data_IF_492177975079
#
_entry.id   IF_492177975079
#
_cell.length_a   1.000
_cell.length_b   1.000
_cell.length_c   1.000
_cell.angle_alpha   90.00
_cell.angle_beta   90.00
_cell.angle_gamma   90.00
#
_symmetry.space_group_name_H-M   'P 1'
#
loop_
_entity.id
_entity.type
_entity.pdbx_description
1 polymer ?
#
# COMPACT_ATOMS: atom_id res chain seq x y z
N UNK A 1 38.80 -68.34 6.72
CA UNK A 1 37.63 -67.57 7.41
C UNK A 1 37.57 -66.43 6.74
N UNK A 2 37.25 -65.85 5.78
CA UNK A 2 37.40 -64.70 5.40
C UNK A 2 36.19 -63.58 5.34
N UNK A 3 35.98 -62.92 5.94
CA UNK A 3 35.40 -61.68 6.55
C UNK A 3 34.76 -60.50 5.16
N UNK A 4 33.98 -60.81 4.67
CA UNK A 4 33.46 -59.32 3.76
C UNK A 4 32.93 -58.56 4.34
N UNK A 5 34.09 -57.27 4.35
CA UNK A 5 33.33 -55.88 4.27
C UNK A 5 32.27 -55.33 3.27
N UNK A 6 30.85 -54.90 3.98
CA UNK A 6 30.34 -54.56 2.61
C UNK A 6 30.35 -53.03 3.15
N UNK A 7 30.33 -52.30 2.55
CA UNK A 7 30.82 -50.50 2.76
C UNK A 7 29.10 -50.30 2.04
N UNK A 8 28.63 -49.48 2.91
CA UNK A 8 27.35 -49.23 2.34
C UNK A 8 27.54 -47.37 1.91
N UNK A 9 27.57 -47.25 0.71
CA UNK A 9 27.37 -45.84 0.39
C UNK A 9 26.49 -44.79 0.49
N UNK A 10 25.94 -44.52 1.49
CA UNK A 10 24.65 -43.35 1.59
C UNK A 10 24.96 -42.14 0.49
N UNK A 11 23.90 -42.47 0.15
CA UNK A 11 23.65 -41.21 -0.68
C UNK A 11 23.10 -40.24 -0.45
N UNK A 12 23.82 -38.95 0.07
CA UNK A 12 22.78 -37.69 0.77
C UNK A 12 22.12 -36.62 -0.27
N UNK A 13 21.21 -37.10 -0.64
CA UNK A 13 20.22 -36.55 -1.72
C UNK A 13 19.81 -35.54 -0.75
N UNK A 14 20.91 -33.96 -1.72
CA UNK A 14 20.46 -33.07 -1.38
C UNK A 14 19.25 -32.72 -1.85
N UNK A 15 18.45 -31.98 -1.17
CA UNK A 15 16.76 -30.82 -1.26
C UNK A 15 17.59 -29.65 -1.35
N UNK A 16 17.70 -29.37 -2.81
CA UNK A 16 17.71 -28.19 -3.18
C UNK A 16 16.08 -27.44 -2.81
N UNK A 17 15.99 -26.56 -1.78
CA UNK A 17 15.57 -26.23 -1.45
C UNK A 17 15.08 -24.85 -2.61
N UNK A 18 14.45 -25.15 -3.13
CA UNK A 18 13.91 -23.54 -4.96
C UNK A 18 13.00 -22.76 -3.89
N UNK A 19 13.49 -21.99 -3.67
CA UNK A 19 13.15 -20.68 -2.90
C UNK A 19 12.78 -20.32 -4.09
N UNK A 20 11.41 -19.87 -4.35
CA UNK A 20 10.14 -19.27 -5.36
C UNK A 20 10.27 -18.48 -4.47
N UNK A 21 11.62 -16.98 -5.57
CA UNK A 21 10.81 -15.48 -5.61
C UNK A 21 9.76 -15.56 -5.85
N UNK A 22 8.45 -14.86 -4.62
CA UNK A 22 7.63 -14.83 -4.87
C UNK A 22 7.73 -13.31 -6.13
N UNK A 23 7.00 -13.12 -7.21
CA UNK A 23 7.00 -12.32 -8.31
C UNK A 23 7.11 -11.02 -7.62
N UNK A 24 8.10 -10.40 -7.73
CA UNK A 24 8.19 -8.91 -7.77
C UNK A 24 7.51 -7.99 -9.12
N UNK A 25 6.61 -8.46 -9.91
CA UNK A 25 6.22 -8.17 -10.96
C UNK A 25 4.66 -7.84 -10.47
N UNK A 26 4.29 -8.24 -9.43
CA UNK A 26 2.70 -7.97 -9.12
C UNK A 26 2.89 -6.52 -8.71
N UNK A 27 3.66 -6.32 -7.79
CA UNK A 27 3.77 -4.99 -6.96
C UNK A 27 4.35 -3.72 -8.10
N UNK A 28 4.90 -4.23 -8.94
CA UNK A 28 5.19 -3.06 -9.86
C UNK A 28 3.93 -3.01 -10.60
N UNK A 29 3.44 -3.56 -11.16
CA UNK A 29 1.81 -3.27 -11.91
C UNK A 29 1.16 -2.72 -11.16
N UNK A 30 1.10 -2.62 -10.62
CA UNK A 30 0.01 -2.27 -9.50
C UNK A 30 -0.16 -0.65 -9.50
N UNK A 31 1.74 -0.22 -9.32
CA UNK A 31 1.56 1.36 -9.21
C UNK A 31 1.78 2.00 -10.58
N UNK A 32 0.94 3.02 -10.32
CA UNK A 32 1.73 4.34 -11.75
C UNK A 32 2.56 4.69 -11.66
N UNK A 33 3.59 5.39 -12.45
CA UNK A 33 4.72 6.16 -12.44
C UNK A 33 4.00 7.45 -12.91
N UNK A 34 4.16 8.58 -11.74
CA UNK A 34 3.92 9.41 -11.67
C UNK A 34 5.17 10.64 -12.46
N UNK A 35 5.29 11.25 -13.84
CA UNK A 35 6.59 12.18 -13.79
C UNK A 35 6.36 12.94 -12.60
N UNK A 36 7.94 13.66 -12.04
CA UNK A 36 7.29 14.67 -11.73
C UNK A 36 7.17 16.79 -12.30
N UNK A 37 7.18 17.48 -11.57
CA UNK A 37 6.91 18.35 -12.68
C UNK A 37 6.73 19.45 -11.31
N UNK A 38 6.18 20.65 -11.50
CA UNK A 38 5.89 21.80 -10.41
C UNK A 38 3.97 22.47 -10.63
N UNK A 39 3.49 22.95 -9.93
CA UNK A 39 2.57 22.90 -9.85
C UNK A 39 2.36 23.82 -8.85
N UNK A 40 1.20 24.94 -8.61
CA UNK A 40 0.47 25.72 -7.57
C UNK A 40 -0.48 24.65 -6.59
N UNK A 41 0.23 24.87 -5.37
CA UNK A 41 -0.22 24.37 -3.80
C UNK A 41 -1.20 25.19 -2.95
N UNK A 42 -2.03 24.44 -2.94
CA UNK A 42 -3.15 25.42 -1.58
C UNK A 42 -2.73 25.61 -0.34
N UNK A 43 -1.76 24.67 -0.40
CA UNK A 43 -1.10 25.52 1.28
C UNK A 43 0.87 25.39 0.56
N UNK A 44 1.29 26.37 0.23
CA UNK A 44 2.03 26.79 -0.23
C UNK A 44 3.53 26.72 0.57
N UNK A 45 4.69 26.43 0.78
CA UNK A 45 5.21 26.08 1.94
C UNK A 45 6.19 27.41 2.43
N UNK A 46 6.15 28.74 2.08
CA UNK A 46 5.97 29.54 2.61
C UNK A 46 5.26 30.80 1.84
N UNK A 47 5.51 32.18 2.74
CA UNK A 47 4.81 33.17 1.78
C UNK A 47 5.72 33.44 1.06
N UNK A 48 4.84 33.72 -0.44
CA UNK A 48 5.10 34.43 -1.44
C UNK A 48 5.61 33.38 -2.76
N UNK A 49 5.79 32.07 -2.22
CA UNK A 49 6.42 30.45 -2.71
C UNK A 49 4.63 30.39 -3.43
N UNK A 50 4.64 30.59 -4.65
CA UNK A 50 3.73 29.41 -5.20
C UNK A 50 3.90 28.53 -5.86
N UNK A 51 5.01 28.01 -6.25
CA UNK A 51 5.11 27.54 -6.93
C UNK A 51 5.73 26.09 -6.40
N UNK A 52 5.75 25.00 -5.68
CA UNK A 52 6.08 23.56 -5.50
C UNK A 52 6.73 22.99 -6.72
N UNK A 53 7.79 21.89 -6.70
CA UNK A 53 8.63 20.80 -7.39
C UNK A 53 8.32 19.38 -6.91
N UNK A 54 7.52 18.09 -7.61
CA UNK A 54 7.99 17.52 -7.16
C UNK A 54 8.58 16.48 -8.15
N UNK A 55 9.59 15.26 -7.73
CA UNK A 55 10.12 14.40 -8.41
C UNK A 55 9.63 13.71 -8.83
N UNK A 56 9.88 12.86 -9.60
CA UNK A 56 9.15 11.74 -10.18
C UNK A 56 8.55 10.44 -8.82
N UNK A 57 7.38 10.12 -9.07
CA UNK A 57 7.16 8.79 -8.08
C UNK A 57 6.51 8.34 -8.65
N UNK A 58 6.05 6.88 -7.57
CA UNK A 58 4.79 5.87 -8.38
C UNK A 58 4.30 5.46 -7.32
N UNK A 59 2.80 5.96 -7.46
CA UNK A 59 1.49 5.84 -6.78
C UNK A 59 0.16 4.82 -7.05
N UNK A 60 -0.49 3.85 -5.91
CA UNK A 60 -0.87 3.24 -6.18
C UNK A 60 -2.11 2.89 -7.33
N UNK A 61 -2.68 2.61 -8.60
CA UNK A 61 -3.42 2.95 -9.96
C UNK A 61 -5.42 2.90 -8.69
N UNK A 62 -5.37 2.08 -7.98
CA UNK A 62 -6.20 2.65 -7.06
C UNK A 62 -6.29 2.52 -5.39
N UNK A 63 -7.24 3.02 -4.77
CA UNK A 63 -7.21 2.79 -3.26
C UNK A 63 -6.73 1.35 -2.66
N UNK A 64 -6.37 1.45 -1.24
CA UNK A 64 -6.31 -0.18 -0.98
C UNK A 64 -7.87 -0.41 -0.31
N UNK A 65 -7.92 -1.83 -1.05
CA UNK A 65 -9.19 -2.52 -0.75
C UNK A 65 -9.42 -3.17 0.51
N UNK A 66 -10.21 -3.63 1.16
CA UNK A 66 -10.55 -3.86 2.61
C UNK A 66 -10.23 -5.36 2.58
N UNK A 67 -9.77 -6.35 1.22
CA UNK A 67 -9.30 -7.55 1.21
C UNK A 67 -7.91 -7.44 1.36
N UNK A 68 -6.87 -6.24 0.52
CA UNK A 68 -5.75 -6.26 1.03
C UNK A 68 -5.16 -5.50 2.58
N UNK A 69 -6.46 -4.91 2.93
CA UNK A 69 -5.77 -4.53 4.46
C UNK A 69 -5.98 -5.29 5.36
N UNK A 70 -7.31 -6.28 5.19
CA UNK A 70 -7.34 -7.56 6.09
C UNK A 70 -6.29 -8.43 6.12
N UNK A 71 -5.53 -8.66 4.76
CA UNK A 71 -4.68 -9.45 4.65
C UNK A 71 -3.28 -8.78 5.57
N UNK A 72 -3.00 -7.88 5.65
CA UNK A 72 -1.91 -7.33 6.08
C UNK A 72 -2.19 -6.89 8.12
N UNK A 73 -3.54 -6.87 8.40
CA UNK A 73 -3.80 -6.68 10.09
C UNK A 73 -3.51 -8.58 10.17
N UNK A 74 -4.22 -9.46 9.74
CA UNK A 74 -3.39 -10.89 9.44
C UNK A 74 -2.14 -11.34 9.94
N UNK A 75 -1.51 -10.44 9.18
CA UNK A 75 0.34 -10.71 9.32
C UNK A 75 0.69 -9.92 10.49
N UNK A 76 0.28 -8.34 10.33
CA UNK A 76 0.92 -8.22 11.97
C UNK A 76 -0.50 -7.61 12.83
N UNK A 77 -0.79 -8.65 13.67
CA UNK A 77 -2.13 -8.21 14.57
C UNK A 77 -1.86 -7.00 15.52
N UNK A 78 -0.53 -6.46 15.71
CA UNK A 78 -0.60 -5.05 16.18
C UNK A 78 -1.42 -3.79 15.63
N UNK A 79 -2.02 -4.23 14.56
CA UNK A 79 -2.95 -3.34 13.85
C UNK A 79 -4.55 -3.99 13.55
N UNK A 80 -4.72 -5.04 14.47
CA UNK A 80 -6.34 -5.41 14.50
C UNK A 80 -7.10 -4.47 15.23
N UNK A 81 -7.68 -4.19 14.72
CA UNK A 81 -9.55 -3.52 15.64
C UNK A 81 -9.19 -4.01 17.23
N UNK A 82 -9.32 -5.03 17.52
CA UNK A 82 -9.19 -6.03 18.88
C UNK A 82 -7.57 -5.51 19.68
N UNK A 83 -6.39 -5.24 19.11
CA UNK A 83 -5.16 -5.41 19.36
C UNK A 83 -4.77 -3.65 19.17
N UNK A 84 -5.10 -2.88 18.46
CA UNK A 84 -4.55 -2.17 18.09
C UNK A 84 -4.40 -1.04 19.47
N UNK A 85 -3.24 -0.38 19.74
CA UNK A 85 -3.16 0.61 21.04
C UNK A 85 -3.98 1.90 20.49
N UNK A 86 -5.13 2.59 21.83
CA UNK A 86 -5.81 3.70 21.51
C UNK A 86 -5.18 5.09 21.13
N UNK A 87 -3.53 5.21 21.20
CA UNK A 87 -2.54 5.97 20.49
C UNK A 87 -2.96 6.29 19.47
N UNK A 88 -3.01 4.96 18.61
CA UNK A 88 -2.66 4.86 17.16
C UNK A 88 -4.13 4.88 16.26
N UNK A 89 -4.96 4.40 17.11
CA UNK A 89 -6.93 4.03 16.09
C UNK A 89 -7.42 4.77 17.08
N UNK A 90 -8.53 5.39 16.86
CA UNK A 90 -9.96 5.30 17.89
C UNK A 90 -10.77 4.45 17.50
N UNK A 91 -11.69 4.49 18.06
CA UNK A 91 -13.10 3.70 18.51
C UNK A 91 -13.48 2.96 17.10
N UNK A 92 -13.75 4.23 15.68
CA UNK A 92 -14.02 4.41 14.68
C UNK A 92 -13.17 3.06 13.89
N UNK A 93 -11.80 3.27 14.23
CA UNK A 93 -11.41 2.12 13.19
C UNK A 93 -11.61 0.84 13.06
N UNK A 94 -11.98 0.88 11.90
CA UNK A 94 -12.45 -0.54 11.06
C UNK A 94 -13.66 -1.07 12.06
N UNK A 95 -14.75 -0.22 12.08
CA UNK A 95 -15.48 -0.55 13.15
C UNK A 95 -16.87 -0.88 12.13
N UNK A 96 -16.99 -0.89 10.91
CA UNK A 96 -18.01 -1.59 9.87
C UNK A 96 -17.20 -2.69 9.58
N UNK A 97 -16.16 -3.37 9.87
CA UNK A 97 -15.93 -4.70 9.52
C UNK A 97 -16.55 -5.66 9.98
N UNK A 98 -17.05 -6.53 9.89
CA UNK A 98 -17.82 -7.97 10.37
C UNK A 98 -17.17 -8.39 11.70
N UNK A 99 -15.66 -8.82 11.49
CA UNK A 99 -14.32 -8.61 12.63
C UNK A 99 -13.29 -8.17 12.51
N UNK A 100 -12.27 -8.68 14.10
CA UNK A 100 -11.04 -7.89 13.78
C UNK A 100 -10.06 -8.22 12.31
N UNK A 101 -10.39 -8.84 11.70
CA UNK A 101 -9.75 -9.43 10.84
C UNK A 101 -10.73 -9.78 9.38
N UNK A 102 -11.99 -10.04 9.12
CA UNK A 102 -12.70 -10.09 8.11
C UNK A 102 -13.49 -9.03 7.69
N UNK A 103 -13.46 -8.04 6.90
CA UNK A 103 -14.53 -6.65 6.20
C UNK A 103 -15.36 -7.15 6.11
N UNK A 104 -16.20 -8.13 5.99
CA UNK A 104 -17.79 -9.02 6.10
C UNK A 104 -18.21 -8.99 4.49
N UNK A 105 -19.35 -9.56 4.62
CA UNK A 105 -19.43 -9.79 2.64
C UNK A 105 -20.22 -8.63 1.92
N UNK A 106 -19.38 -8.52 0.50
CA UNK A 106 -19.95 -7.53 -0.78
C UNK A 106 -18.77 -6.77 -0.77
N UNK A 107 -17.92 -6.00 0.68
CA UNK A 107 -16.80 -5.10 0.55
C UNK A 107 -15.54 -5.18 0.18
N UNK A 108 -15.10 -6.35 0.29
CA UNK A 108 -13.68 -7.00 0.06
C UNK A 108 -13.01 -6.41 -0.81
N UNK A 109 -13.40 -5.85 -2.10
CA UNK A 109 -13.14 -5.09 -3.46
C UNK A 109 -13.06 -3.58 -3.28
N UNK A 110 -14.12 -3.52 -2.24
CA UNK A 110 -14.31 -1.57 -2.23
C UNK A 110 -12.95 -1.33 -1.10
N UNK A 111 -12.67 -0.08 -1.38
CA UNK A 111 -11.29 1.04 -0.38
C UNK A 111 -11.68 0.43 0.76
N UNK A 112 -10.80 0.54 1.62
CA UNK A 112 -10.75 0.31 3.08
C UNK A 112 -10.88 1.79 3.67
N UNK A 113 -12.06 2.40 4.61
CA UNK A 113 -11.69 3.04 4.78
C UNK A 113 -11.94 3.17 6.34
N UNK A 114 -11.86 4.20 7.36
CA UNK A 114 -12.19 4.14 8.53
C UNK A 114 -10.29 3.68 9.43
N UNK A 115 -9.49 3.87 9.05
CA UNK A 115 -7.87 3.64 9.11
C UNK A 115 -7.60 4.68 9.53
N UNK A 116 -6.82 4.58 10.89
CA UNK A 116 -6.05 5.84 10.98
C UNK A 116 -4.30 6.22 9.85
N UNK A 117 -3.84 7.22 10.39
CA UNK A 117 -2.76 7.67 9.74
C UNK A 117 -2.06 6.60 10.12
N UNK A 118 -1.33 6.34 11.67
CA UNK A 118 -0.48 5.07 11.72
C UNK A 118 -0.61 3.68 10.86
N UNK A 119 -1.78 3.15 11.10
CA UNK A 119 -1.63 2.01 10.21
C UNK A 119 -1.65 2.41 9.17
N UNK A 120 -2.14 3.05 8.28
CA UNK A 120 -2.29 3.75 7.19
C UNK A 120 -0.41 4.01 6.53
N UNK A 121 0.08 3.75 7.19
CA UNK A 121 1.68 4.20 7.16
C UNK A 121 2.40 2.87 7.75
N UNK A 122 1.83 1.87 8.19
CA UNK A 122 2.59 0.57 8.67
C UNK A 122 2.15 -0.32 7.47
N UNK A 123 0.96 0.22 6.57
CA UNK A 123 0.45 -0.65 5.59
C UNK A 123 1.35 -0.37 4.42
N UNK A 124 1.82 0.68 4.19
CA UNK A 124 2.75 0.98 3.52
C UNK A 124 4.07 0.45 3.17
N UNK A 125 4.25 0.45 4.37
CA UNK A 125 5.74 0.23 5.22
C UNK A 125 5.92 -1.26 4.73
N UNK A 126 5.02 -2.14 5.18
CA UNK A 126 4.86 -3.53 5.09
C UNK A 126 5.46 -3.84 3.39
N UNK A 127 5.01 -2.75 2.63
CA UNK A 127 5.26 -3.14 1.21
C UNK A 127 6.17 -2.69 0.69
N UNK A 128 7.08 -2.41 1.53
CA UNK A 128 8.29 -1.21 0.89
C UNK A 128 8.00 -0.40 0.46
N UNK A 129 6.65 0.66 0.56
CA UNK A 129 6.53 1.74 0.08
C UNK A 129 6.14 2.28 1.48
N UNK A 130 5.70 4.30 1.19
CA UNK A 130 5.31 5.26 1.99
C UNK A 130 3.91 5.78 1.71
N UNK A 131 3.21 6.23 2.65
CA UNK A 131 2.36 7.06 2.29
C UNK A 131 2.82 7.98 1.16
N UNK A 132 2.14 8.67 0.31
CA UNK A 132 2.47 10.00 -0.08
C UNK A 132 3.10 11.31 0.56
N UNK A 133 3.58 12.55 0.30
CA UNK A 133 3.40 13.44 0.84
C UNK A 133 2.26 14.21 0.49
N UNK A 134 2.02 15.22 1.53
CA UNK A 134 0.50 16.48 0.90
C UNK A 134 1.21 16.65 -0.37
N UNK A 135 2.05 17.67 -1.12
CA UNK A 135 2.37 17.61 -2.36
C UNK A 135 2.19 16.74 -3.54
N UNK A 136 2.69 15.41 -3.28
CA UNK A 136 2.88 14.46 -4.08
C UNK A 136 1.44 13.77 -4.40
N UNK A 137 0.42 13.45 -3.11
CA UNK A 137 -0.74 13.80 -3.29
C UNK A 137 -1.57 14.54 -3.63
N UNK A 138 -1.41 16.13 -3.36
CA UNK A 138 -2.38 16.88 -4.05
C UNK A 138 -1.61 17.47 -6.01
N UNK A 139 -0.94 17.01 -6.09
CA UNK A 139 -0.14 16.92 -7.62
C UNK A 139 -0.80 15.83 -8.11
N UNK A 140 -0.79 14.45 -7.66
CA UNK A 140 -1.84 13.50 -8.52
C UNK A 140 -2.80 13.84 -8.91
N UNK A 141 -3.67 14.44 -7.17
CA UNK A 141 -5.14 15.02 -7.16
C UNK A 141 -5.57 15.76 -8.12
N UNK A 142 -4.91 16.67 -8.59
CA UNK A 142 -4.96 17.58 -9.22
C UNK A 142 -5.39 17.39 -11.26
N UNK A 143 -4.99 15.99 -11.70
CA UNK A 143 -4.99 15.64 -12.55
C UNK A 143 -5.99 14.58 -12.76
N UNK A 144 -6.44 15.04 -14.54
CA UNK A 144 -7.65 14.22 -15.37
C UNK A 144 -6.79 14.00 -15.93
N UNK A 145 -7.45 13.04 -17.07
CA UNK A 145 -7.28 11.96 -18.17
C UNK A 145 -6.60 12.73 -18.93
N UNK A 146 -6.79 14.34 -19.46
CA UNK A 146 -6.56 15.27 -19.98
C UNK A 146 -5.24 16.62 -19.75
N UNK A 147 -5.67 16.32 -18.73
CA UNK A 147 -5.01 17.54 -18.15
C UNK A 147 -4.15 16.91 -17.11
N UNK A 148 -2.77 17.80 -17.14
CA UNK A 148 -1.67 17.95 -15.76
C UNK A 148 -2.64 18.66 -14.39
N UNK A 149 -3.18 19.57 -14.80
CA UNK A 149 -3.90 20.33 -13.84
C UNK A 149 -5.33 20.63 -14.30
N UNK A 150 -6.14 19.62 -13.75
CA UNK A 150 -7.70 20.08 -13.90
C UNK A 150 -8.56 20.81 -12.92
N UNK A 151 -8.17 21.31 -12.14
CA UNK A 151 -8.77 22.13 -10.78
C UNK A 151 -9.53 23.04 -11.32
N UNK A 152 -9.37 23.82 -12.60
CA UNK A 152 -10.24 24.90 -13.23
C UNK A 152 -11.50 23.93 -13.98
N UNK A 153 -11.27 23.01 -13.97
CA UNK A 153 -12.29 22.64 -14.83
C UNK A 153 -13.69 22.11 -14.08
N UNK A 154 -14.72 22.83 -14.48
CA UNK A 154 -15.93 22.66 -13.96
C UNK A 154 -16.52 20.73 -13.69
N UNK A 155 -16.46 20.16 -15.16
CA UNK A 155 -16.49 18.87 -15.30
C UNK A 155 -15.82 17.41 -14.62
N UNK A 156 -14.77 18.65 -14.12
CA UNK A 156 -13.41 17.46 -13.41
C UNK A 156 -13.76 18.03 -11.84
N UNK A 157 -14.21 18.66 -11.22
CA UNK A 157 -14.54 19.07 -10.14
C UNK A 157 -16.17 18.21 -9.99
N UNK A 158 -17.13 18.75 -10.42
CA UNK A 158 -18.12 17.74 -10.48
C UNK A 158 -17.64 15.94 -10.31
N UNK A 159 -16.78 15.25 -10.87
CA UNK A 159 -16.24 14.06 -10.99
C UNK A 159 -15.48 13.86 -9.61
N UNK A 160 -14.75 14.69 -8.96
CA UNK A 160 -14.41 14.44 -7.44
C UNK A 160 -14.90 14.82 -6.48
N UNK A 161 -16.13 15.41 -6.53
CA UNK A 161 -17.26 15.53 -4.95
C UNK A 161 -18.52 14.75 -4.92
#
# INVERSE_FOLDING_TARGET
>A
MRVHLTTWLIALSGLLSQQVAADDGTASSRMAAVRGGKFESVLPPAPGVKEVSIAGFRLDRTPVTNAQFARFVREQPEWRRDQVATLFADDQYLSYWASAVEPGAGIANQPVVRVSWFAASAYCEARGARLPTWYEWEYAAAASATSADARGDPAWQQTVL
#
